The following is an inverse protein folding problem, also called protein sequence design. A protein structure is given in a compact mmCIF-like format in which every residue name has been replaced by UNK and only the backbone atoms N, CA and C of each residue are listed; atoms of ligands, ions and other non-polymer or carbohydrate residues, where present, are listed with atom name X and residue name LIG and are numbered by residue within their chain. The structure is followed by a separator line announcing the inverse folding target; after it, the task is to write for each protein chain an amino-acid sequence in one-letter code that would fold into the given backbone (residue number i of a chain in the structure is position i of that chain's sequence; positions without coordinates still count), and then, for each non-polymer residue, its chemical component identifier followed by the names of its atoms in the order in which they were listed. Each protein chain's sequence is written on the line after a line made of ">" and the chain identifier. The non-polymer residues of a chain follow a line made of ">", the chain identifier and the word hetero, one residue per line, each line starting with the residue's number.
data_IF_824827935058
#
_entry.id   IF_824827935058
#
_cell.length_a   1.000
_cell.length_b   1.000
_cell.length_c   1.000
_cell.angle_alpha   90.00
_cell.angle_beta   90.00
_cell.angle_gamma   90.00
#
_symmetry.space_group_name_H-M   'P 1'
#
loop_
_entity.id
_entity.type
_entity.pdbx_description
1 polymer ?
#
# COMPACT_ATOMS: atom_id res chain seq x y z
N UNK A 1 20.68 -11.63 30.86
CA UNK A 1 19.22 -12.29 30.67
C UNK A 1 19.81 -13.07 29.35
N UNK A 2 20.03 -14.56 30.25
CA UNK A 2 20.44 -15.11 29.14
C UNK A 2 19.14 -15.84 27.91
N UNK A 3 19.61 -15.78 26.67
CA UNK A 3 18.72 -16.61 25.77
C UNK A 3 18.08 -17.80 26.19
N UNK A 4 16.70 -17.80 26.38
CA UNK A 4 16.30 -19.73 26.52
C UNK A 4 17.06 -20.70 25.69
N UNK A 5 17.65 -21.53 25.83
CA UNK A 5 18.04 -22.87 25.05
C UNK A 5 16.16 -22.82 23.54
N UNK A 6 16.88 -22.88 22.69
CA UNK A 6 16.29 -22.67 21.07
C UNK A 6 15.71 -24.42 21.48
N UNK A 7 14.44 -24.59 22.22
CA UNK A 7 13.48 -25.67 22.53
C UNK A 7 13.17 -26.20 20.80
N UNK A 8 13.14 -27.43 21.08
CA UNK A 8 12.97 -28.61 19.31
C UNK A 8 11.04 -27.97 19.62
N UNK A 9 11.33 -26.55 19.19
CA UNK A 9 9.88 -26.19 18.33
C UNK A 9 9.27 -26.69 17.16
N UNK A 10 7.93 -27.81 17.68
CA UNK A 10 7.13 -28.62 16.85
C UNK A 10 6.63 -27.15 15.44
N UNK A 11 7.09 -27.65 14.53
CA UNK A 11 6.78 -26.40 13.40
C UNK A 11 5.57 -26.45 12.75
N UNK A 12 4.30 -27.13 13.36
CA UNK A 12 3.00 -27.20 13.22
C UNK A 12 2.52 -26.22 14.67
N UNK A 13 3.19 -26.30 15.59
CA UNK A 13 2.60 -25.68 16.85
C UNK A 13 3.10 -24.62 17.18
N UNK A 14 4.31 -23.93 16.60
CA UNK A 14 4.99 -22.27 16.53
C UNK A 14 5.91 -22.54 15.93
N UNK A 15 6.17 -21.24 15.28
CA UNK A 15 7.05 -20.97 14.73
C UNK A 15 8.60 -20.07 15.92
N UNK A 16 9.59 -19.76 14.99
CA UNK A 16 10.39 -19.03 15.93
C UNK A 16 10.56 -17.70 14.71
N UNK A 17 10.70 -16.59 15.00
CA UNK A 17 10.41 -15.40 14.90
C UNK A 17 11.10 -14.32 15.08
N UNK A 18 12.03 -13.26 14.77
CA UNK A 18 12.54 -12.10 15.26
C UNK A 18 11.86 -10.90 15.36
N UNK A 19 11.62 -10.35 16.52
CA UNK A 19 11.57 -9.04 16.62
C UNK A 19 11.70 -7.59 16.47
N UNK A 20 12.13 -6.70 15.72
CA UNK A 20 12.62 -5.34 15.48
C UNK A 20 12.24 -4.39 16.21
N UNK A 21 12.26 -4.05 17.26
CA UNK A 21 11.54 -2.51 17.64
C UNK A 21 12.41 -1.39 16.88
N UNK A 22 11.67 -0.18 16.86
CA UNK A 22 11.90 0.98 16.17
C UNK A 22 11.44 2.31 16.43
N UNK A 23 11.83 3.81 16.56
CA UNK A 23 11.04 4.80 16.66
C UNK A 23 11.09 5.71 15.47
N UNK A 24 9.71 6.67 15.49
CA UNK A 24 9.90 7.32 14.03
C UNK A 24 10.39 8.75 14.78
N UNK A 25 10.62 9.27 14.94
CA UNK A 25 11.52 10.26 15.21
C UNK A 25 10.20 11.78 15.04
N UNK A 26 9.87 11.84 13.90
CA UNK A 26 9.21 12.82 12.74
C UNK A 26 7.47 12.37 13.31
N UNK A 27 6.93 11.80 14.05
CA UNK A 27 5.56 10.93 14.40
C UNK A 27 4.84 11.76 15.19
N UNK A 28 4.11 12.90 14.82
CA UNK A 28 3.46 14.15 15.59
C UNK A 28 2.89 14.02 16.71
N UNK A 29 1.76 12.29 16.76
CA UNK A 29 1.25 12.00 17.59
C UNK A 29 1.95 10.20 18.12
N UNK A 30 3.01 10.23 18.05
CA UNK A 30 3.19 8.72 18.87
C UNK A 30 4.38 8.38 19.34
N UNK A 31 4.62 8.54 20.44
CA UNK A 31 6.38 7.97 20.71
C UNK A 31 6.57 6.13 20.98
N UNK A 32 5.35 5.55 20.75
CA UNK A 32 5.61 3.99 20.90
C UNK A 32 5.99 3.46 20.18
N UNK A 33 7.00 2.76 20.16
CA UNK A 33 8.18 1.97 19.44
C UNK A 33 7.13 0.90 18.58
N UNK A 34 7.30 0.96 17.02
CA UNK A 34 6.80 0.20 16.30
C UNK A 34 7.59 -0.89 16.50
N UNK A 35 7.07 -2.12 16.12
CA UNK A 35 7.26 -3.40 16.53
C UNK A 35 6.96 -4.52 15.42
N UNK A 36 8.36 -5.39 14.46
CA UNK A 36 8.14 -6.09 13.40
C UNK A 36 8.51 -7.44 13.89
N UNK A 37 7.43 -8.05 13.55
CA UNK A 37 7.72 -9.73 13.55
C UNK A 37 8.47 -9.87 12.28
N UNK A 38 9.80 -10.62 12.16
CA UNK A 38 9.93 -11.44 10.72
C UNK A 38 10.20 -12.69 11.05
N UNK A 39 10.40 -13.86 10.13
CA UNK A 39 10.65 -14.90 9.79
C UNK A 39 12.21 -14.76 9.39
N UNK A 40 13.04 -13.91 9.11
CA UNK A 40 14.47 -13.69 8.74
C UNK A 40 14.99 -13.72 10.10
N UNK A 41 15.14 -14.55 10.35
CA UNK A 41 16.26 -14.85 12.03
C UNK A 41 17.51 -14.21 12.36
N UNK A 42 18.89 -13.74 10.86
CA UNK A 42 19.93 -13.55 11.47
C UNK A 42 19.89 -12.06 10.53
N UNK A 43 20.29 -11.47 11.80
CA UNK A 43 20.73 -9.83 11.83
C UNK A 43 21.49 -9.25 10.78
N UNK A 44 22.35 -9.82 9.86
CA UNK A 44 23.13 -9.36 8.76
C UNK A 44 22.03 -9.98 7.39
N UNK A 45 21.31 -10.62 7.43
CA UNK A 45 20.63 -10.62 6.28
C UNK A 45 19.42 -9.57 6.29
N UNK A 46 18.51 -9.60 7.40
CA UNK A 46 18.05 -8.71 7.30
C UNK A 46 18.29 -7.04 8.55
N UNK A 47 18.74 -6.24 8.28
CA UNK A 47 19.19 -5.41 9.27
C UNK A 47 18.30 -4.42 9.65
N UNK A 48 17.52 -4.00 10.73
CA UNK A 48 16.70 -3.35 11.56
C UNK A 48 16.28 -2.16 10.88
N UNK A 49 17.54 -1.27 10.40
CA UNK A 49 16.91 -0.29 9.62
C UNK A 49 16.65 -0.45 8.17
N UNK A 50 17.37 -1.32 7.57
CA UNK A 50 16.60 -2.10 6.03
C UNK A 50 14.95 -2.45 6.57
N UNK A 51 14.89 -3.42 7.39
CA UNK A 51 13.49 -3.83 7.79
C UNK A 51 12.16 -2.88 8.39
N UNK A 52 12.61 -1.23 8.99
CA UNK A 52 12.28 -0.27 9.15
C UNK A 52 11.83 0.10 8.08
N UNK A 53 11.89 0.62 7.18
CA UNK A 53 12.47 1.00 5.63
C UNK A 53 11.65 0.16 4.92
N UNK A 54 11.61 -0.78 4.55
CA UNK A 54 10.94 -1.79 4.33
C UNK A 54 9.57 -1.99 4.38
N UNK A 55 9.03 -1.95 5.97
CA UNK A 55 8.04 -1.86 6.33
C UNK A 55 7.14 -0.13 6.45
N UNK A 56 7.75 0.67 6.08
CA UNK A 56 7.38 1.74 5.93
C UNK A 56 6.80 1.92 4.15
N UNK A 57 7.95 1.62 3.40
CA UNK A 57 7.39 1.21 2.24
C UNK A 57 6.23 0.36 2.01
N UNK A 58 6.23 -0.37 3.20
CA UNK A 58 5.06 -1.09 3.13
C UNK A 58 2.99 -0.06 3.42
N UNK A 59 3.72 0.25 4.28
CA UNK A 59 2.96 1.60 4.35
C UNK A 59 2.29 2.40 3.36
N UNK A 60 2.78 2.81 2.55
CA UNK A 60 2.74 3.17 1.14
C UNK A 60 1.71 2.46 0.06
N UNK A 61 1.94 0.94 0.83
CA UNK A 61 0.93 0.02 0.07
C UNK A 61 -0.45 0.32 0.82
N UNK A 62 -1.08 0.61 2.02
CA UNK A 62 -1.69 0.61 2.86
C UNK A 62 -2.03 2.05 2.59
N UNK A 63 -1.90 3.59 1.98
CA UNK A 63 -1.83 4.34 1.07
C UNK A 63 -2.36 3.93 -0.36
N UNK A 64 -2.00 3.03 -0.84
CA UNK A 64 -2.71 1.97 -2.06
C UNK A 64 -4.14 1.49 -2.29
N UNK A 65 -4.15 1.15 -0.98
CA UNK A 65 -5.48 0.50 -0.23
C UNK A 65 -6.72 1.43 -0.30
N UNK A 66 -6.00 2.54 0.38
CA UNK A 66 -7.01 3.62 0.64
C UNK A 66 -7.30 4.92 -1.16
N UNK A 67 -6.22 4.83 -2.06
CA UNK A 67 -6.62 5.19 -3.10
C UNK A 67 -7.74 4.68 -3.78
N UNK A 68 -7.67 3.07 -3.45
CA UNK A 68 -8.50 2.68 -4.32
C UNK A 68 -10.08 2.54 -3.53
N UNK A 69 -9.92 2.45 -2.46
CA UNK A 69 -10.97 1.96 -1.44
C UNK A 69 -12.16 3.65 -1.45
N UNK A 70 -11.11 4.83 -0.82
CA UNK A 70 -11.79 5.90 -0.58
C UNK A 70 -11.76 7.22 -1.95
N UNK A 71 -10.73 6.60 -2.70
CA UNK A 71 -10.69 7.96 -4.04
C UNK A 71 -11.30 7.47 -4.95
N UNK A 72 -10.70 6.35 -5.30
CA UNK A 72 -11.01 5.95 -6.59
C UNK A 72 -12.61 4.77 -6.95
N UNK A 73 -13.20 4.27 -5.86
CA UNK A 73 -14.40 3.53 -5.52
C UNK A 73 -15.22 5.00 -4.93
N UNK A 74 -14.65 6.11 -4.03
CA UNK A 74 -15.42 6.16 -3.56
C UNK A 74 -15.79 6.14 -2.15
N UNK A 75 -16.21 6.80 -1.33
CA UNK A 75 -16.15 6.52 0.69
C UNK A 75 -17.64 5.72 0.55
N UNK A 76 -17.58 4.95 1.10
CA UNK A 76 -19.27 4.37 1.39
C UNK A 76 -19.95 3.48 0.13
N UNK A 77 -19.08 3.95 -0.69
CA UNK A 77 -19.88 2.58 -2.10
C UNK A 77 -19.95 1.48 -1.87
N UNK A 78 -21.10 0.49 -2.16
CA UNK A 78 -21.01 -0.73 -1.86
C UNK A 78 -20.75 -1.26 -3.34
N UNK A 79 -19.96 -2.72 -3.94
CA UNK A 79 -19.89 -3.14 -5.31
C UNK A 79 -21.20 -3.30 -5.77
N UNK A 80 -21.20 -3.29 -7.15
CA UNK A 80 -22.77 -3.08 -7.47
C UNK A 80 -23.25 -4.45 -7.91
N UNK A 81 -22.06 -5.32 -8.27
CA UNK A 81 -22.62 -6.53 -9.07
C UNK A 81 -23.16 -7.84 -7.86
N UNK A 82 -24.21 -8.49 -8.45
CA UNK A 82 -24.97 -9.48 -7.67
C UNK A 82 -24.27 -10.74 -7.43
N UNK A 83 -23.59 -11.59 -8.07
CA UNK A 83 -23.01 -12.62 -8.29
C UNK A 83 -20.96 -12.37 -7.68
N UNK A 84 -21.08 -13.69 -7.68
CA UNK A 84 -18.70 -13.79 -7.00
C UNK A 84 -18.37 -13.59 -8.17
N UNK A 85 -18.91 -13.91 -9.68
CA UNK A 85 -17.72 -13.80 -10.85
C UNK A 85 -18.02 -12.80 -10.98
N UNK A 86 -19.16 -11.77 -10.82
CA UNK A 86 -19.12 -10.09 -11.45
C UNK A 86 -18.56 -9.16 -10.41
N UNK A 87 -18.46 -10.06 -9.04
CA UNK A 87 -17.91 -9.33 -7.83
C UNK A 87 -16.24 -9.04 -8.50
N UNK A 88 -15.87 -10.23 -8.30
CA UNK A 88 -14.25 -10.51 -8.80
C UNK A 88 -14.22 -9.54 -10.00
N UNK A 89 -14.97 -9.70 -11.21
CA UNK A 89 -14.81 -8.82 -12.39
C UNK A 89 -14.50 -7.12 -12.03
N UNK A 90 -15.49 -6.83 -10.98
CA UNK A 90 -15.65 -5.25 -10.44
C UNK A 90 -14.63 -5.01 -9.76
N UNK A 91 -13.60 -5.57 -8.93
CA UNK A 91 -12.86 -5.92 -8.05
C UNK A 91 -11.55 -5.69 -8.94
N UNK A 92 -11.62 -6.68 -10.30
CA UNK A 92 -10.31 -6.12 -11.46
C UNK A 92 -10.28 -5.22 -11.92
N UNK A 93 -11.44 -4.49 -12.53
CA UNK A 93 -12.16 -2.72 -13.04
C UNK A 93 -11.15 -2.07 -12.07
N UNK A 94 -11.50 -2.13 -10.63
CA UNK A 94 -11.08 -0.81 -9.85
C UNK A 94 -9.24 -1.19 -10.11
N UNK A 95 -8.92 -2.15 -10.41
CA UNK A 95 -7.20 -2.92 -9.59
C UNK A 95 -6.53 -2.22 -11.26
N UNK A 96 -7.67 -2.50 -12.60
CA UNK A 96 -6.88 -2.20 -13.73
C UNK A 96 -6.74 -0.53 -13.45
N UNK A 97 -8.18 -0.02 -13.23
CA UNK A 97 -8.00 1.67 -13.53
C UNK A 97 -7.17 2.20 -12.57
N UNK A 98 -7.16 1.81 -11.30
CA UNK A 98 -5.90 2.14 -9.89
C UNK A 98 -4.42 2.10 -11.02
N UNK A 99 -4.56 0.87 -11.61
CA UNK A 99 -3.12 0.58 -12.05
C UNK A 99 -2.45 1.44 -13.46
N UNK A 100 -4.05 2.00 -14.04
CA UNK A 100 -3.48 2.71 -14.98
C UNK A 100 -3.42 4.32 -14.93
N UNK A 101 -4.09 4.54 -13.91
CA UNK A 101 -3.82 6.52 -13.28
C UNK A 101 -2.58 5.76 -12.60
N UNK A 102 -2.04 5.28 -11.65
CA UNK A 102 -0.33 5.00 -11.48
C UNK A 102 0.56 5.27 -12.51
N UNK A 103 0.34 4.45 -13.28
CA UNK A 103 1.26 4.16 -14.46
C UNK A 103 1.38 5.90 -15.28
N UNK A 104 0.01 6.62 -15.36
CA UNK A 104 -0.34 7.89 -16.15
C UNK A 104 0.60 8.72 -14.93
N UNK A 105 0.35 8.60 -13.48
CA UNK A 105 1.17 9.57 -12.56
C UNK A 105 3.06 9.58 -12.72
N UNK A 106 3.65 8.23 -12.70
CA UNK A 106 4.82 8.29 -13.45
C UNK A 106 5.24 8.37 -14.72
N UNK A 107 4.24 8.44 -15.56
CA UNK A 107 5.02 9.09 -16.96
C UNK A 107 5.11 10.57 -16.60
N UNK A 108 3.69 11.50 -16.04
CA UNK A 108 3.59 12.56 -16.30
C UNK A 108 4.72 13.46 -14.73
N UNK A 109 4.96 12.32 -13.86
CA UNK A 109 6.13 13.13 -13.08
C UNK A 109 7.56 12.68 -13.33
N UNK A 110 8.04 12.05 -14.40
CA UNK A 110 9.14 11.84 -15.36
C UNK A 110 9.26 12.65 -15.76
N UNK A 111 8.15 13.27 -16.99
CA UNK A 111 8.50 14.12 -17.72
C UNK A 111 8.47 15.61 -16.91
N UNK A 112 7.95 15.79 -15.51
CA UNK A 112 8.68 16.96 -15.20
C UNK A 112 9.42 17.15 -13.84
N UNK A 113 10.23 15.67 -14.20
CA UNK A 113 11.68 15.70 -13.03
C UNK A 113 11.30 15.89 -11.98
N UNK A 114 9.88 15.52 -11.85
CA UNK A 114 9.92 15.08 -9.87
C UNK A 114 9.75 13.64 -9.36
N UNK A 115 9.83 13.53 -8.27
CA UNK A 115 9.41 12.56 -7.56
C UNK A 115 8.19 12.24 -7.76
N UNK A 116 6.97 11.00 -8.52
CA UNK A 116 6.18 10.24 -8.51
C UNK A 116 5.36 10.47 -6.96
N UNK A 117 5.87 9.99 -5.77
CA UNK A 117 5.30 10.25 -4.87
C UNK A 117 5.10 11.72 -4.55
N UNK A 118 5.16 12.56 -4.77
CA UNK A 118 4.91 13.70 -4.68
C UNK A 118 3.37 14.36 -5.59
N UNK A 119 3.06 13.58 -6.33
CA UNK A 119 1.73 13.59 -6.99
C UNK A 119 1.17 12.85 -6.29
N UNK A 120 -0.08 13.66 -5.93
CA UNK A 120 -1.25 13.44 -4.98
C UNK A 120 -2.32 12.31 -6.20
N UNK A 121 -2.30 11.10 -5.97
CA UNK A 121 -3.13 9.87 -6.52
C UNK A 121 -5.10 10.72 -6.96
N UNK A 122 -5.27 10.97 -5.57
CA UNK A 122 -6.70 11.72 -5.68
C UNK A 122 -7.01 12.86 -6.34
N UNK A 123 -6.27 13.68 -6.79
CA UNK A 123 -6.37 14.96 -7.39
C UNK A 123 -6.14 14.32 -9.19
N UNK A 124 -5.77 13.49 -9.48
CA UNK A 124 -5.11 12.98 -11.01
C UNK A 124 -6.67 12.53 -10.77
N UNK A 125 -6.91 11.62 -10.21
CA UNK A 125 -8.87 10.96 -10.36
C UNK A 125 -9.64 12.04 -10.79
N UNK A 126 -9.60 12.98 -9.74
CA UNK A 126 -10.76 14.34 -9.96
C UNK A 126 -10.12 15.30 -11.53
N UNK A 127 -9.41 15.48 -11.74
CA UNK A 127 -8.77 15.76 -12.99
C UNK A 127 -9.15 14.91 -14.29
N UNK A 128 -9.00 13.66 -14.20
CA UNK A 128 -9.37 12.57 -14.98
C UNK A 128 -11.08 12.77 -14.88
N UNK A 129 -11.86 12.30 -13.95
CA UNK A 129 -12.98 12.47 -13.90
C UNK A 129 -13.74 13.76 -14.63
N UNK A 130 -12.96 14.76 -14.45
CA UNK A 130 -13.47 15.81 -15.30
C UNK A 130 -13.20 15.86 -16.91
N UNK A 131 -11.93 15.39 -17.25
CA UNK A 131 -11.86 15.39 -18.55
C UNK A 131 -12.84 14.27 -19.06
N UNK A 132 -13.12 13.18 -18.21
CA UNK A 132 -13.82 12.11 -19.27
C UNK A 132 -15.77 12.64 -19.44
N UNK A 133 -15.98 13.29 -18.21
CA UNK A 133 -17.75 13.85 -18.07
C UNK A 133 -17.33 15.30 -18.94
N UNK A 134 -16.37 15.44 -19.56
CA UNK A 134 -16.66 16.64 -20.52
C UNK A 134 -17.44 16.13 -21.90
N UNK A 135 -18.24 16.88 -22.23
CA UNK A 135 -19.12 16.48 -23.24
C UNK A 135 -18.70 16.25 -24.47
N UNK A 136 -17.92 17.21 -24.75
CA UNK A 136 -17.17 17.71 -26.43
C UNK A 136 -16.66 16.09 -27.01
N UNK A 137 -16.74 15.24 -26.60
CA UNK A 137 -16.07 13.79 -26.62
C UNK A 137 -16.83 12.91 -27.99
N UNK A 138 -17.89 13.09 -28.16
CA UNK A 138 -19.21 12.20 -28.69
C UNK A 138 -20.10 13.56 -29.43
N UNK A 139 -19.82 14.14 -30.50
CA UNK A 139 -20.76 14.42 -31.37
C UNK A 139 -21.65 13.25 -31.73
N UNK A 140 -22.73 13.36 -32.41
CA UNK A 140 -23.98 12.11 -33.00
C UNK A 140 -23.12 12.10 -33.65
#
# INVERSE_FOLDING_TARGET
>A
MTRPPRADIDPHRARIARVVSYQVTDRADNDEPISLLTSILDPADAPAAVLAEAYHQRWDHETSNGQLKTHLRGPGRVLRSKSPAMVTQEIYGYLLTHYAISALICQAATEADIDPDQVKFHRTVRILRRRVQDPTAFSP
#
